data_IF_556948268165
#
_entry.id   IF_556948268165
#
_cell.length_a   1.000
_cell.length_b   1.000
_cell.length_c   1.000
_cell.angle_alpha   90.00
_cell.angle_beta   90.00
_cell.angle_gamma   90.00
#
_symmetry.space_group_name_H-M   'P 1'
#
loop_
_entity.id
_entity.type
_entity.pdbx_description
1 polymer ?
#
# COMPACT_ATOMS: atom_id res chain seq x y z
N UNK A 1 13.57 -8.17 22.27
CA UNK A 1 13.49 -9.65 20.73
C UNK A 1 13.42 -8.22 19.92
N UNK A 2 14.83 -8.33 18.60
CA UNK A 2 14.98 -7.46 17.83
C UNK A 2 13.72 -7.91 17.07
N UNK A 3 12.95 -7.10 16.96
CA UNK A 3 11.56 -7.19 15.61
C UNK A 3 12.35 -6.08 14.62
N UNK A 4 12.82 -7.22 13.53
CA UNK A 4 13.98 -6.92 12.47
C UNK A 4 12.73 -6.21 11.65
N UNK A 5 13.10 -4.59 11.76
CA UNK A 5 12.70 -4.32 10.79
C UNK A 5 13.50 -4.24 9.58
N UNK A 6 12.50 -4.85 9.03
CA UNK A 6 13.25 -5.91 7.99
C UNK A 6 12.40 -4.91 6.91
N UNK A 7 12.86 -3.53 5.88
CA UNK A 7 12.74 -2.52 4.90
C UNK A 7 13.10 -3.65 3.74
N UNK A 8 11.49 -4.01 2.51
CA UNK A 8 11.61 -4.55 1.50
C UNK A 8 11.82 -3.14 0.49
N UNK A 9 12.40 -3.61 -0.56
CA UNK A 9 11.90 -2.59 -1.60
C UNK A 9 12.20 -2.99 -3.24
N UNK A 10 11.46 -1.99 -3.82
CA UNK A 10 11.13 -2.92 -5.64
C UNK A 10 11.41 -1.28 -6.35
N UNK A 11 12.62 -1.68 -7.54
CA UNK A 11 12.81 -0.42 -8.37
C UNK A 11 12.04 -1.02 -9.70
N UNK A 12 10.90 0.15 -9.96
CA UNK A 12 10.68 -0.43 -11.47
C UNK A 12 11.19 1.37 -12.26
N UNK A 13 11.16 0.53 -14.04
CA UNK A 13 11.80 2.04 -14.91
C UNK A 13 10.60 1.53 -16.46
N UNK A 14 10.69 2.25 -16.78
CA UNK A 14 9.72 2.18 -17.88
C UNK A 14 10.93 1.53 -19.14
N UNK A 15 10.58 -0.03 -19.84
CA UNK A 15 11.44 -0.68 -20.80
C UNK A 15 11.72 0.28 -22.08
N UNK A 16 13.21 0.66 -22.48
CA UNK A 16 13.96 1.15 -23.43
C UNK A 16 12.29 1.14 -24.66
N UNK A 17 12.36 2.44 -24.98
CA UNK A 17 11.49 2.66 -26.31
C UNK A 17 10.26 3.47 -26.16
N UNK A 18 9.12 3.65 -26.46
CA UNK A 18 8.13 4.06 -27.07
C UNK A 18 7.46 4.19 -25.46
N UNK A 19 7.29 5.15 -24.75
CA UNK A 19 7.06 5.37 -23.35
C UNK A 19 7.68 5.49 -22.15
N UNK A 20 9.25 4.97 -22.80
CA UNK A 20 10.10 5.29 -21.41
C UNK A 20 10.45 6.52 -20.84
N UNK A 21 9.97 7.79 -21.54
CA UNK A 21 9.91 8.67 -20.62
C UNK A 21 8.69 9.53 -19.95
N UNK A 22 7.66 8.47 -19.98
CA UNK A 22 6.28 8.65 -19.39
C UNK A 22 6.08 8.44 -18.19
N UNK A 23 6.47 9.29 -17.55
CA UNK A 23 6.56 9.13 -16.23
C UNK A 23 5.20 9.10 -14.99
N UNK A 24 4.03 9.46 -15.68
CA UNK A 24 2.54 9.41 -15.25
C UNK A 24 2.32 7.33 -15.70
N UNK A 25 2.73 7.22 -16.94
CA UNK A 25 3.30 5.78 -16.90
C UNK A 25 3.32 4.91 -16.20
N UNK A 26 4.30 5.06 -15.79
CA UNK A 26 5.33 4.35 -14.43
C UNK A 26 4.80 4.60 -13.25
N UNK A 27 4.31 5.53 -13.15
CA UNK A 27 3.68 5.40 -11.61
C UNK A 27 2.36 4.86 -11.81
N UNK A 28 1.54 4.55 -13.14
CA UNK A 28 0.27 3.11 -12.76
C UNK A 28 1.21 2.62 -12.96
N UNK A 29 1.77 1.69 -13.61
CA UNK A 29 2.46 0.46 -12.96
C UNK A 29 3.18 0.17 -11.96
N UNK A 30 3.89 1.01 -11.05
CA UNK A 30 3.90 1.27 -9.76
C UNK A 30 2.74 0.69 -8.62
N UNK A 31 1.81 1.54 -9.21
CA UNK A 31 0.42 1.19 -8.37
C UNK A 31 0.33 -0.46 -8.90
N UNK A 32 -0.12 -1.12 -10.25
CA UNK A 32 -0.27 -2.47 -10.27
C UNK A 32 0.72 -2.98 -9.38
N UNK A 33 1.76 -2.78 -9.49
CA UNK A 33 3.03 -3.46 -9.09
C UNK A 33 2.61 -3.77 -7.58
N UNK A 34 2.21 -2.35 -6.81
CA UNK A 34 1.53 -2.83 -5.33
C UNK A 34 0.43 -3.46 -5.17
N UNK A 35 -0.47 -3.64 -5.70
CA UNK A 35 -1.71 -3.98 -5.76
C UNK A 35 -1.28 -5.89 -5.80
N UNK A 36 -0.08 -5.76 -7.19
CA UNK A 36 0.15 -7.33 -7.30
C UNK A 36 0.82 -7.72 -5.84
N UNK A 37 1.92 -7.40 -5.60
CA UNK A 37 2.50 -8.05 -4.14
C UNK A 37 1.73 -7.32 -2.96
N UNK A 38 0.07 -7.01 -2.51
CA UNK A 38 -0.19 -7.17 -1.72
C UNK A 38 0.40 -6.06 -0.93
N UNK A 39 0.91 -4.73 -0.92
CA UNK A 39 1.63 -3.87 -0.45
C UNK A 39 0.60 -3.06 -0.08
N UNK A 40 0.40 -3.07 1.11
CA UNK A 40 -0.93 -1.99 2.15
C UNK A 40 -0.48 -0.55 1.98
N UNK A 41 -1.09 0.23 1.80
CA UNK A 41 -0.32 1.52 2.04
C UNK A 41 -0.17 1.96 3.18
N UNK A 42 -0.41 1.54 4.19
CA UNK A 42 0.10 1.54 5.51
C UNK A 42 1.78 1.63 5.80
N UNK A 43 1.85 0.14 5.08
CA UNK A 43 3.09 -0.93 5.15
C UNK A 43 4.28 0.31 4.23
N UNK A 44 3.97 0.89 3.10
CA UNK A 44 4.63 2.06 2.77
C UNK A 44 5.90 2.95 3.31
N UNK A 45 7.01 2.69 3.29
CA UNK A 45 7.48 3.40 4.13
C UNK A 45 7.97 5.07 3.60
N UNK A 46 8.71 5.05 2.27
CA UNK A 46 8.94 5.80 1.29
C UNK A 46 8.52 5.16 0.06
N UNK A 47 8.89 6.11 -1.20
CA UNK A 47 8.71 6.06 -2.52
C UNK A 47 9.30 7.60 -3.12
N UNK A 48 10.22 7.21 -3.89
CA UNK A 48 11.43 7.29 -4.63
C UNK A 48 11.75 7.89 -5.96
N UNK A 49 11.15 9.13 -6.55
CA UNK A 49 11.66 9.39 -7.63
C UNK A 49 12.85 9.72 -8.65
N UNK A 50 13.33 9.20 -9.06
CA UNK A 50 14.72 9.72 -9.70
C UNK A 50 14.76 9.69 -11.45
N UNK A 51 15.58 10.74 -11.39
CA UNK A 51 15.52 10.93 -12.71
C UNK A 51 17.25 11.23 -13.61
N UNK A 52 17.65 9.75 -14.73
CA UNK A 52 18.83 10.48 -15.35
C UNK A 52 18.69 10.87 -16.33
N UNK A 53 19.56 11.51 -17.11
CA UNK A 53 19.32 12.13 -18.51
C UNK A 53 20.38 11.78 -19.59
N UNK A 54 19.63 10.98 -20.51
CA UNK A 54 20.61 9.97 -21.24
C UNK A 54 20.08 11.23 -22.96
N UNK A 55 21.09 10.36 -23.86
CA UNK A 55 21.04 10.61 -24.89
C UNK A 55 19.27 10.65 -25.40
N UNK A 56 18.78 9.94 -25.39
CA UNK A 56 17.24 9.48 -25.91
C UNK A 56 15.94 10.02 -24.86
N UNK A 57 16.31 10.80 -23.22
CA UNK A 57 15.44 11.83 -22.65
C UNK A 57 15.87 11.07 -21.49
N UNK A 58 14.72 11.98 -20.11
CA UNK A 58 15.10 11.84 -18.69
C UNK A 58 14.51 10.19 -18.43
N UNK A 59 15.73 9.62 -18.29
CA UNK A 59 15.35 7.82 -17.92
C UNK A 59 14.48 7.76 -16.21
N UNK A 60 13.33 7.88 -16.23
CA UNK A 60 12.68 7.48 -14.50
C UNK A 60 12.78 6.55 -14.98
N UNK A 61 13.11 6.21 -12.84
CA UNK A 61 13.12 5.23 -12.07
C UNK A 61 12.06 5.61 -11.02
N UNK A 62 11.46 4.47 -10.30
CA UNK A 62 10.46 4.53 -9.19
C UNK A 62 10.86 3.23 -8.60
N UNK A 63 11.27 4.03 -6.75
CA UNK A 63 11.35 2.99 -5.79
C UNK A 63 10.41 3.13 -4.98
N UNK A 64 9.77 2.25 -4.38
CA UNK A 64 9.15 1.72 -3.26
C UNK A 64 10.06 1.09 -2.16
N UNK A 65 9.58 1.49 -0.82
CA UNK A 65 10.01 1.13 0.17
C UNK A 65 8.64 0.63 1.15
N UNK A 66 9.27 -0.81 1.45
CA UNK A 66 7.74 -0.87 2.57
C UNK A 66 8.58 -1.83 3.81
N UNK A 67 7.52 -1.88 4.52
CA UNK A 67 7.81 -2.97 5.52
C UNK A 67 7.19 -4.12 5.45
N UNK A 68 7.30 -5.26 5.39
CA UNK A 68 6.25 -6.36 5.40
C UNK A 68 5.45 -6.37 6.73
N UNK A 69 3.91 -5.96 6.09
CA UNK A 69 2.77 -5.83 8.02
C UNK A 69 3.11 -7.54 8.40
N UNK A 70 3.57 -7.16 9.65
CA UNK A 70 3.27 -8.11 10.94
C UNK A 70 1.52 -8.28 10.46
N UNK A 71 1.49 -9.60 9.88
CA UNK A 71 -0.29 -9.35 9.52
C UNK A 71 -1.10 -9.56 11.02
N UNK A 72 -1.42 -8.53 11.18
CA UNK A 72 -2.86 -8.43 11.75
C UNK A 72 -3.78 -8.12 11.05
N UNK A 73 -4.16 -8.87 10.42
CA UNK A 73 -5.38 -9.20 10.13
C UNK A 73 -6.42 -9.86 11.54
N UNK A 74 -6.30 -8.37 12.44
CA UNK A 74 -7.02 -8.74 13.61
C UNK A 74 -8.58 -8.43 13.55
N UNK A 75 -9.79 -9.45 12.73
CA UNK A 75 -10.69 -9.36 12.40
C UNK A 75 -11.12 -11.27 12.57
N UNK A 76 -11.17 -10.84 13.78
CA UNK A 76 -12.01 -11.91 14.49
C UNK A 76 -12.19 -11.91 16.11
N UNK A 77 -12.45 -10.66 16.59
CA UNK A 77 -13.44 -10.39 17.88
C UNK A 77 -14.56 -11.10 17.77
N UNK A 78 -14.93 -12.61 17.28
CA UNK A 78 -15.96 -12.43 17.43
C UNK A 78 -16.41 -13.79 18.78
N UNK A 79 -16.54 -12.92 19.75
CA UNK A 79 -17.43 -13.59 21.08
C UNK A 79 -18.74 -13.22 20.79
N UNK A 80 -19.60 -14.79 21.17
CA UNK A 80 -21.22 -14.61 21.08
C UNK A 80 -21.68 -14.76 22.53
N UNK A 81 -21.65 -12.94 22.65
CA UNK A 81 -22.81 -13.00 23.67
C UNK A 81 -24.14 -13.60 24.18
N UNK A 82 -24.23 -14.67 24.69
CA UNK A 82 -25.75 -15.22 24.33
C UNK A 82 -25.98 -14.25 26.13
N UNK A 83 -27.16 -13.88 26.02
CA UNK A 83 -28.18 -13.81 27.09
C UNK A 83 -29.01 -12.51 27.63
N UNK A 84 -30.04 -12.58 27.20
CA UNK A 84 -31.06 -12.15 27.85
C UNK A 84 -31.64 -10.87 28.99
N UNK A 85 -32.10 -10.15 28.60
CA UNK A 85 -32.64 -8.87 29.71
C UNK A 85 -33.52 -7.87 29.32
N UNK A 86 -35.02 -8.15 28.56
CA UNK A 86 -36.36 -7.43 28.55
C UNK A 86 -36.14 -5.54 29.02
N UNK A 87 -37.25 -5.11 28.45
CA UNK A 87 -37.82 -4.10 28.47
C UNK A 87 -37.44 -2.69 29.09
N UNK A 88 -38.02 -1.86 27.90
CA UNK A 88 -38.44 0.22 28.48
C UNK A 88 -38.69 0.49 27.84
N UNK A 89 -39.93 0.80 27.22
CA UNK A 89 -40.92 1.28 26.57
C UNK A 89 -40.27 3.05 26.99
N UNK A 90 -40.01 3.82 25.67
CA UNK A 90 -40.96 5.13 25.79
C UNK A 90 -40.29 6.47 24.20
N UNK A 91 -42.15 6.41 24.03
CA UNK A 91 -41.58 7.57 22.97
C UNK A 91 -42.03 9.23 23.64
N UNK A 92 -41.67 9.55 22.95
CA UNK A 92 -41.83 10.87 23.23
C UNK A 92 -41.86 11.60 21.77
N UNK A 93 -42.72 12.18 21.01
CA UNK A 93 -42.66 13.24 20.12
C UNK A 93 -42.54 15.08 20.70
N UNK A 94 -41.96 15.63 19.85
CA UNK A 94 -42.01 17.05 19.26
C UNK A 94 -41.67 17.49 17.82
#
# INVERSE_FOLDING_TARGET
MDEQWTCRHVSLSNPEGDGATDLPLLLRRVADLMEEEGIAPMDVMDLTVSSDMTADGPWWTVTVYWSPGSGEDDDAADEPSRGTGSSGSSARVA
#
